data_IF_406213806176
#
_entry.id   IF_406213806176
#
_cell.length_a   1.000
_cell.length_b   1.000
_cell.length_c   1.000
_cell.angle_alpha   90.00
_cell.angle_beta   90.00
_cell.angle_gamma   90.00
#
_symmetry.space_group_name_H-M   'P 1'
#
loop_
_entity.id
_entity.type
_entity.pdbx_description
1 polymer ?
#
# COMPACT_ATOMS: atom_id res chain seq x y z
N UNK A 1 -14.28 -2.22 35.04
CA UNK A 1 -14.89 -3.38 34.53
C UNK A 1 -13.51 -4.22 34.06
N UNK A 2 -12.58 -4.26 33.12
CA UNK A 2 -11.58 -5.04 32.69
C UNK A 2 -10.39 -4.85 33.59
N UNK A 3 -9.63 -3.77 34.16
CA UNK A 3 -9.08 -4.19 35.22
C UNK A 3 -9.48 -4.88 36.64
N UNK A 4 -10.56 -4.99 37.09
CA UNK A 4 -11.19 -5.79 38.32
C UNK A 4 -10.84 -7.08 37.88
N UNK A 5 -11.07 -7.46 36.36
CA UNK A 5 -10.91 -8.46 36.15
C UNK A 5 -9.29 -9.56 36.43
N UNK A 6 -8.93 -8.97 35.48
CA UNK A 6 -6.95 -8.48 36.13
C UNK A 6 -6.36 -9.25 37.49
N UNK A 7 -7.48 -8.08 38.38
CA UNK A 7 -7.33 -7.94 39.87
C UNK A 7 -7.61 -9.13 40.27
N UNK A 8 -8.58 -10.34 39.63
CA UNK A 8 -9.03 -11.35 39.75
C UNK A 8 -7.49 -12.85 40.20
N UNK A 9 -6.80 -12.02 39.32
CA UNK A 9 -5.60 -12.76 38.97
C UNK A 9 -5.84 -14.34 37.85
N UNK A 10 -7.58 -14.74 37.63
CA UNK A 10 -7.56 -15.71 36.68
C UNK A 10 -7.11 -15.35 35.09
N UNK A 11 -6.15 -14.63 34.59
CA UNK A 11 -5.82 -14.36 33.73
C UNK A 11 -5.21 -15.55 33.07
N UNK A 12 -3.90 -15.96 33.86
CA UNK A 12 -3.38 -17.14 33.74
C UNK A 12 -4.16 -18.33 33.59
N UNK A 13 -4.98 -19.00 34.28
CA UNK A 13 -5.96 -19.97 34.22
C UNK A 13 -7.13 -19.97 32.84
N UNK A 14 -7.23 -18.43 32.56
CA UNK A 14 -7.69 -18.22 31.28
C UNK A 14 -7.04 -18.55 29.92
N UNK A 15 -5.68 -17.54 29.96
CA UNK A 15 -4.99 -18.13 28.90
C UNK A 15 -4.69 -19.92 28.57
N UNK A 16 -4.68 -20.43 29.68
CA UNK A 16 -4.38 -21.82 29.88
C UNK A 16 -5.70 -22.58 29.28
N UNK A 17 -6.67 -22.37 29.38
CA UNK A 17 -7.87 -23.02 28.97
C UNK A 17 -8.32 -22.68 27.01
N UNK A 18 -7.79 -21.62 26.80
CA UNK A 18 -7.79 -20.91 25.69
C UNK A 18 -7.02 -21.96 24.55
N UNK A 19 -6.59 -23.52 24.94
CA UNK A 19 -6.70 -24.22 24.09
C UNK A 19 -7.64 -25.26 24.27
N UNK A 20 -8.93 -25.73 23.19
CA UNK A 20 -10.26 -26.04 23.71
C UNK A 20 -10.36 -26.51 22.35
N UNK A 21 -11.81 -27.07 22.37
CA UNK A 21 -12.08 -27.61 21.12
C UNK A 21 -13.60 -27.03 21.02
N UNK A 22 -14.18 -26.34 21.40
CA UNK A 22 -15.51 -25.40 21.81
C UNK A 22 -14.95 -24.46 21.09
N UNK A 23 -15.79 -23.82 20.26
CA UNK A 23 -15.95 -22.84 19.60
C UNK A 23 -16.35 -21.38 20.07
N UNK A 24 -17.60 -21.57 21.28
CA UNK A 24 -18.23 -20.60 21.93
C UNK A 24 -16.95 -20.19 23.53
N UNK A 25 -16.27 -21.29 24.10
CA UNK A 25 -15.12 -20.86 24.58
C UNK A 25 -14.03 -20.23 24.34
N UNK A 26 -13.69 -20.45 22.70
CA UNK A 26 -12.70 -19.99 22.59
C UNK A 26 -13.15 -18.13 22.07
N UNK A 27 -14.13 -18.10 22.24
CA UNK A 27 -14.85 -16.73 21.69
C UNK A 27 -14.45 -15.87 22.64
N UNK A 28 -15.20 -16.55 23.78
CA UNK A 28 -15.23 -16.06 24.72
C UNK A 28 -13.92 -15.50 25.69
N UNK A 29 -13.22 -16.49 25.79
CA UNK A 29 -11.58 -16.31 26.44
C UNK A 29 -11.26 -15.33 25.44
N UNK A 30 -11.07 -15.53 24.29
CA UNK A 30 -10.14 -14.87 23.51
C UNK A 30 -10.64 -13.22 23.50
N UNK A 31 -12.03 -13.25 23.52
CA UNK A 31 -12.69 -11.89 23.96
C UNK A 31 -12.31 -10.92 25.61
N UNK A 32 -12.26 -12.26 26.55
CA UNK A 32 -12.10 -11.41 27.80
C UNK A 32 -10.42 -11.14 27.63
N UNK A 33 -9.25 -11.64 27.21
CA UNK A 33 -7.78 -11.67 26.93
C UNK A 33 -7.68 -10.25 26.02
N UNK A 34 -8.63 -10.19 25.00
CA UNK A 34 -8.53 -8.96 24.35
C UNK A 34 -8.64 -7.99 24.68
N UNK A 35 -10.15 -7.76 25.62
CA UNK A 35 -10.26 -6.84 25.78
C UNK A 35 -9.34 -6.33 27.29
N UNK A 36 -8.50 -7.08 27.92
CA UNK A 36 -7.86 -7.01 28.89
C UNK A 36 -6.62 -6.40 28.20
N UNK A 37 -6.04 -6.25 26.98
CA UNK A 37 -5.16 -5.56 26.11
C UNK A 37 -5.61 -3.91 26.55
N UNK A 38 -6.98 -3.22 26.78
CA UNK A 38 -6.60 -2.00 26.77
C UNK A 38 -7.22 -1.68 28.00
N UNK A 39 -6.33 -0.16 28.67
CA UNK A 39 -6.23 0.06 30.01
C UNK A 39 -6.36 -0.89 30.80
N UNK A 40 -5.68 -1.47 31.04
CA UNK A 40 -5.51 -2.89 31.98
C UNK A 40 -3.63 -2.79 32.64
N UNK A 41 -4.05 -3.43 33.79
CA UNK A 41 -2.16 -4.12 34.03
C UNK A 41 -2.19 -5.43 33.37
N UNK A 42 -2.67 -6.21 32.73
CA UNK A 42 -2.34 -7.62 32.45
C UNK A 42 -1.37 -7.94 31.86
N UNK A 43 -0.42 -8.67 32.34
CA UNK A 43 1.27 -8.95 31.84
C UNK A 43 0.95 -10.09 30.50
N UNK A 44 0.55 -9.88 29.69
CA UNK A 44 1.37 -10.34 28.58
C UNK A 44 2.26 -11.01 28.32
N UNK A 45 3.57 -10.85 29.06
CA UNK A 45 4.85 -11.61 29.11
C UNK A 45 4.44 -12.50 29.74
N UNK A 46 3.90 -12.37 30.72
CA UNK A 46 3.43 -13.70 32.11
C UNK A 46 2.45 -14.50 31.18
N UNK A 47 1.50 -14.40 30.82
CA UNK A 47 1.17 -15.05 29.79
C UNK A 47 1.09 -16.18 29.24
N UNK A 48 2.39 -15.78 28.06
CA UNK A 48 3.22 -16.15 27.14
C UNK A 48 3.82 -17.47 27.73
N UNK A 49 4.91 -16.53 28.91
CA UNK A 49 5.94 -17.25 29.21
C UNK A 49 5.39 -18.71 30.54
N UNK A 50 4.78 -18.12 31.44
CA UNK A 50 3.71 -18.99 31.94
C UNK A 50 2.59 -20.29 32.12
N UNK A 51 2.08 -19.20 31.21
CA UNK A 51 0.54 -20.11 30.89
C UNK A 51 0.55 -20.14 29.32
N UNK A 52 1.50 -20.48 28.48
CA UNK A 52 1.29 -21.30 27.45
C UNK A 52 0.46 -20.37 26.24
N UNK A 53 0.23 -18.91 26.25
CA UNK A 53 -0.67 -18.18 25.57
C UNK A 53 -0.54 -18.08 24.55
N UNK A 54 0.91 -18.25 23.54
CA UNK A 54 1.51 -17.85 22.85
C UNK A 54 1.18 -19.50 21.83
N UNK A 55 1.18 -20.52 22.43
CA UNK A 55 0.93 -21.84 21.92
C UNK A 55 -0.54 -22.39 22.28
N UNK A 56 -1.36 -21.58 22.95
CA UNK A 56 -3.25 -21.54 22.70
C UNK A 56 -3.51 -21.10 21.85
N UNK A 57 -2.91 -19.75 21.56
CA UNK A 57 -3.56 -19.01 19.94
C UNK A 57 -3.22 -19.67 19.41
N UNK A 58 -1.61 -20.10 18.86
CA UNK A 58 -1.94 -21.08 17.68
C UNK A 58 -2.17 -22.09 17.29
N UNK A 59 -2.60 -22.90 18.13
CA UNK A 59 -2.85 -23.51 18.64
C UNK A 59 -4.63 -23.86 17.80
N UNK A 60 -5.61 -22.50 17.81
CA UNK A 60 -7.07 -22.00 17.57
C UNK A 60 -6.85 -22.12 16.51
N UNK A 61 -5.89 -21.24 15.40
CA UNK A 61 -5.21 -20.70 14.19
C UNK A 61 -5.20 -21.70 13.37
N UNK A 62 -4.44 -22.78 13.97
CA UNK A 62 -4.43 -24.33 13.32
C UNK A 62 -5.45 -24.88 13.31
N UNK A 63 -6.14 -25.26 14.59
CA UNK A 63 -7.34 -25.53 14.36
C UNK A 63 -8.55 -25.20 13.16
N UNK A 64 -8.67 -24.13 13.29
CA UNK A 64 -9.37 -22.38 12.39
C UNK A 64 -8.88 -23.45 10.84
N UNK A 65 -7.57 -23.50 10.78
CA UNK A 65 -7.02 -23.33 9.02
C UNK A 65 -7.48 -24.98 9.05
N UNK A 66 -7.72 -25.85 9.43
CA UNK A 66 -8.43 -27.38 8.81
C UNK A 66 -9.69 -27.27 8.44
N UNK A 67 -10.57 -26.22 8.70
CA UNK A 67 -12.17 -26.37 8.45
C UNK A 67 -11.94 -26.21 6.72
N UNK A 68 -10.96 -25.20 6.59
CA UNK A 68 -10.74 -24.46 4.97
C UNK A 68 -10.08 -25.73 4.04
N UNK A 69 -11.15 -26.49 3.18
CA UNK A 69 -10.44 -27.81 2.38
C UNK A 69 -9.68 -26.74 1.28
N UNK A 70 -8.97 -28.06 0.05
CA UNK A 70 -8.37 -27.67 -0.90
C UNK A 70 -9.08 -27.32 -1.88
N UNK A 71 -10.47 -27.37 -1.96
CA UNK A 71 -11.38 -27.72 -2.61
C UNK A 71 -12.64 -27.98 -2.20
N UNK A 72 -13.87 -27.27 -3.01
CA UNK A 72 -15.19 -26.79 -2.29
C UNK A 72 -15.56 -25.54 -1.36
N UNK A 73 -16.60 -25.62 -1.18
CA UNK A 73 -17.05 -24.34 -0.38
C UNK A 73 -17.36 -24.91 0.65
N UNK A 74 -16.95 -24.82 2.00
CA UNK A 74 -17.37 -24.94 3.55
C UNK A 74 -17.32 -23.68 3.72
N UNK A 75 -18.35 -22.76 4.25
CA UNK A 75 -18.48 -21.80 4.88
C UNK A 75 -18.22 -22.07 6.86
N UNK A 76 -17.43 -21.69 7.29
CA UNK A 76 -17.77 -21.81 8.67
C UNK A 76 -18.62 -21.38 9.19
N UNK A 77 -19.35 -22.04 10.74
CA UNK A 77 -20.39 -21.81 11.14
C UNK A 77 -20.39 -20.24 11.65
N UNK A 78 -21.17 -19.65 12.06
CA UNK A 78 -21.16 -18.14 12.74
C UNK A 78 -20.13 -18.21 13.88
N UNK A 79 -20.21 -19.61 14.75
CA UNK A 79 -19.71 -19.06 15.92
C UNK A 79 -18.32 -19.38 15.57
N UNK A 80 -17.79 -20.29 14.92
CA UNK A 80 -16.22 -20.58 14.44
C UNK A 80 -15.71 -18.93 13.73
N UNK A 81 -16.42 -18.71 13.00
CA UNK A 81 -16.24 -17.11 12.29
C UNK A 81 -15.97 -16.37 13.69
N UNK A 82 -16.95 -15.81 14.58
CA UNK A 82 -16.57 -15.28 15.50
C UNK A 82 -15.59 -15.73 16.77
N UNK A 83 -15.28 -16.94 17.04
CA UNK A 83 -14.21 -17.43 17.43
C UNK A 83 -12.69 -17.01 17.23
N UNK A 84 -12.51 -17.00 15.81
CA UNK A 84 -11.65 -16.90 14.92
C UNK A 84 -11.06 -15.64 14.83
N UNK A 85 -12.63 -14.58 14.67
CA UNK A 85 -12.37 -13.45 14.38
C UNK A 85 -12.16 -12.68 16.15
N UNK A 86 -12.10 -13.47 17.11
CA UNK A 86 -11.56 -12.77 18.59
C UNK A 86 -10.17 -13.18 18.87
N UNK A 87 -10.24 -14.39 18.51
CA UNK A 87 -8.54 -14.98 18.20
C UNK A 87 -7.85 -13.94 17.52
N UNK A 88 -7.92 -13.39 16.46
CA UNK A 88 -7.16 -12.96 15.52
C UNK A 88 -6.85 -11.15 16.03
N UNK A 89 -8.35 -10.80 16.69
CA UNK A 89 -7.91 -9.30 17.09
C UNK A 89 -6.97 -9.46 18.20
N UNK A 90 -7.02 -10.85 19.25
CA UNK A 90 -5.99 -10.84 20.15
C UNK A 90 -4.61 -10.69 19.68
N UNK A 91 -4.10 -11.88 18.80
CA UNK A 91 -3.14 -11.76 17.99
C UNK A 91 -2.83 -9.99 17.59
N UNK A 92 -3.27 -9.31 16.53
CA UNK A 92 -3.46 -8.07 16.38
C UNK A 92 -2.84 -7.32 17.94
N UNK A 93 -3.47 -7.26 18.66
CA UNK A 93 -3.41 -6.20 19.83
C UNK A 93 -2.21 -6.15 20.31
N UNK A 94 -1.65 -7.66 20.85
CA UNK A 94 -0.69 -7.84 21.77
C UNK A 94 0.19 -7.92 21.00
N UNK A 95 0.71 -8.33 19.73
CA UNK A 95 1.91 -7.81 18.51
C UNK A 95 1.66 -6.66 18.35
N UNK A 96 0.53 -5.77 18.40
CA UNK A 96 0.93 -4.13 18.18
C UNK A 96 1.46 -3.46 19.40
N UNK A 97 0.94 -3.89 20.40
CA UNK A 97 1.23 -3.08 21.43
C UNK A 97 2.53 -4.12 22.47
N UNK A 98 3.05 -4.99 22.01
CA UNK A 98 4.01 -5.70 22.42
C UNK A 98 5.07 -6.19 21.84
N UNK A 99 5.31 -5.14 20.90
CA UNK A 99 6.03 -5.78 19.51
C UNK A 99 7.13 -6.74 19.58
N UNK A 100 8.25 -6.91 21.09
CA UNK A 100 8.64 -7.99 20.86
C UNK A 100 7.77 -9.27 21.29
N UNK A 101 6.82 -9.63 21.85
CA UNK A 101 6.25 -10.53 21.72
C UNK A 101 5.39 -11.60 20.51
N UNK A 102 5.75 -10.32 19.08
CA UNK A 102 5.01 -10.88 17.95
C UNK A 102 5.54 -12.35 17.57
N UNK A 103 6.43 -12.55 17.66
CA UNK A 103 7.09 -13.55 17.21
C UNK A 103 6.62 -14.75 17.89
N UNK A 104 6.05 -14.49 18.97
CA UNK A 104 5.15 -16.06 19.64
C UNK A 104 4.24 -16.26 18.53
N UNK A 105 3.93 -15.73 18.03
CA UNK A 105 2.29 -15.99 17.07
C UNK A 105 2.74 -16.44 15.26
N UNK A 106 3.90 -16.30 14.95
CA UNK A 106 4.66 -16.49 13.86
C UNK A 106 4.64 -17.68 13.44
N UNK A 107 4.56 -19.20 14.31
CA UNK A 107 3.50 -19.84 13.44
C UNK A 107 2.53 -20.18 13.58
N UNK A 108 1.71 -19.27 13.08
CA UNK A 108 0.30 -18.62 13.04
C UNK A 108 0.52 -18.29 11.43
N UNK A 109 1.39 -17.84 11.07
CA UNK A 109 1.79 -17.24 9.48
C UNK A 109 1.18 -18.08 8.31
N UNK A 110 1.63 -18.88 8.52
CA UNK A 110 1.40 -19.72 6.83
C UNK A 110 0.39 -20.60 7.10
N UNK A 111 -0.73 -21.06 8.26
CA UNK A 111 -2.49 -21.11 8.68
C UNK A 111 -3.10 -19.74 8.52
N UNK A 112 -2.61 -18.71 8.68
CA UNK A 112 -3.42 -17.39 8.08
C UNK A 112 -2.99 -17.18 6.67
N UNK A 113 -2.34 -17.74 5.71
CA UNK A 113 -2.13 -17.04 4.66
C UNK A 113 -2.81 -18.80 3.61
N UNK A 114 -3.48 -19.32 4.24
CA UNK A 114 -3.73 -20.94 3.91
C UNK A 114 -5.61 -20.48 3.77
N UNK A 115 -5.68 -19.93 4.71
CA UNK A 115 -7.10 -19.57 4.89
C UNK A 115 -7.23 -18.06 4.14
N UNK A 116 -6.73 -17.15 4.17
CA UNK A 116 -6.74 -15.76 3.02
C UNK A 116 -6.96 -16.64 1.71
N UNK A 117 -6.01 -17.77 1.49
CA UNK A 117 -5.70 -17.93 0.09
C UNK A 117 -7.44 -18.99 -0.36
N UNK A 118 -8.04 -19.22 0.66
CA UNK A 118 -9.32 -20.32 0.63
C UNK A 118 -10.68 -19.46 1.15
N UNK A 119 -10.54 -18.58 1.38
CA UNK A 119 -12.00 -17.97 1.43
C UNK A 119 -12.38 -17.16 0.06
N UNK A 120 -13.54 -17.11 -0.42
CA UNK A 120 -14.02 -16.73 -1.23
C UNK A 120 -13.71 -14.89 -0.74
N UNK A 121 -13.25 -14.07 -1.74
CA UNK A 121 -13.38 -12.64 -1.56
C UNK A 121 -14.51 -12.33 -1.97
N UNK A 122 -14.85 -11.31 -0.43
CA UNK A 122 -16.44 -11.01 -0.18
C UNK A 122 -16.52 -9.67 -0.87
N UNK A 123 -18.01 -8.86 -1.75
CA UNK A 123 -17.41 -7.62 -2.04
C UNK A 123 -17.11 -6.41 -1.62
N UNK A 124 -17.21 -6.63 -0.30
CA UNK A 124 -15.94 -5.81 0.85
C UNK A 124 -14.67 -6.23 1.19
N UNK A 125 -13.87 -6.55 0.90
CA UNK A 125 -12.64 -7.17 0.80
C UNK A 125 -12.30 -6.75 2.40
N UNK A 126 -12.31 -5.59 2.24
CA UNK A 126 -11.37 -5.25 3.88
C UNK A 126 -12.70 -4.94 4.87
N UNK A 127 -13.40 -6.13 4.90
CA UNK A 127 -14.48 -5.99 6.30
C UNK A 127 -14.66 -7.51 6.64
N UNK A 128 -15.38 -7.81 7.47
CA UNK A 128 -14.95 -8.66 8.19
C UNK A 128 -13.46 -9.99 8.45
N UNK A 129 -13.98 -10.57 8.68
CA UNK A 129 -12.79 -11.86 8.76
C UNK A 129 -11.59 -11.42 7.92
N UNK A 130 -11.75 -11.43 6.74
CA UNK A 130 -10.61 -10.90 5.53
C UNK A 130 -9.74 -9.92 6.30
N UNK A 131 -9.95 -8.95 6.43
CA UNK A 131 -9.95 -7.67 7.31
C UNK A 131 -9.07 -8.21 9.01
N UNK A 132 -9.23 -8.68 9.65
CA UNK A 132 -8.74 -9.24 11.09
C UNK A 132 -7.99 -10.58 10.22
N UNK A 133 -7.63 -11.28 9.35
CA UNK A 133 -6.62 -11.61 9.09
C UNK A 133 -5.57 -11.05 8.47
N UNK A 134 -5.88 -9.73 7.58
CA UNK A 134 -5.08 -8.77 7.21
C UNK A 134 -4.17 -8.05 8.35
N UNK A 135 -5.00 -7.47 9.26
CA UNK A 135 -4.37 -6.55 10.37
C UNK A 135 -3.67 -7.63 10.93
N UNK A 136 -3.98 -8.79 11.26
CA UNK A 136 -2.34 -9.64 11.83
C UNK A 136 -1.54 -9.83 10.93
N UNK A 137 -1.37 -10.31 9.64
CA UNK A 137 -0.22 -10.28 8.88
C UNK A 137 0.78 -8.97 9.25
N UNK A 138 -0.12 -7.51 9.33
CA UNK A 138 0.65 -6.52 9.27
C UNK A 138 1.77 -6.12 10.98
N UNK A 139 1.27 -6.74 11.23
CA UNK A 139 2.01 -7.02 12.91
C UNK A 139 2.50 -8.45 13.49
N UNK A 140 2.69 -9.44 12.46
CA UNK A 140 3.43 -10.88 12.57
C UNK A 140 4.91 -10.20 12.58
N UNK A 141 5.75 -11.06 12.37
CA UNK A 141 7.45 -11.39 11.79
C UNK A 141 7.51 -11.92 11.18
N UNK A 142 6.81 -11.41 9.76
CA UNK A 142 6.99 -12.30 8.42
C UNK A 142 8.48 -12.33 7.76
N UNK A 143 9.39 -11.41 8.64
CA UNK A 143 10.55 -11.72 8.48
C UNK A 143 11.45 -12.61 8.97
N UNK A 144 10.84 -13.30 10.19
CA UNK A 144 11.00 -14.73 10.79
C UNK A 144 12.61 -14.16 11.39
N UNK A 145 12.19 -12.92 11.99
CA UNK A 145 14.05 -12.69 13.07
C UNK A 145 14.64 -13.04 14.20
N UNK A 146 13.40 -13.54 15.27
CA UNK A 146 13.34 -14.08 16.10
C UNK A 146 12.67 -15.31 16.10
N UNK A 147 12.21 -15.67 15.29
CA UNK A 147 11.36 -17.60 14.92
C UNK A 147 11.55 -18.63 14.89
N UNK A 148 11.36 -19.26 14.79
CA UNK A 148 11.22 -21.22 14.61
C UNK A 148 11.38 -21.25 13.14
N UNK A 149 13.04 -21.83 12.44
CA UNK A 149 13.12 -21.88 11.19
C UNK A 149 11.56 -22.77 10.65
N UNK A 150 10.74 -22.07 9.54
CA UNK A 150 10.41 -22.97 8.48
C UNK A 150 10.60 -23.72 7.71
N UNK A 151 10.28 -24.58 7.53
CA UNK A 151 10.74 -26.14 6.93
C UNK A 151 10.60 -25.22 5.50
N UNK A 152 9.76 -24.52 5.07
CA UNK A 152 9.50 -23.63 3.67
C UNK A 152 8.76 -22.17 3.79
N UNK A 153 9.27 -21.16 3.34
CA UNK A 153 8.97 -19.70 3.67
C UNK A 153 7.58 -20.09 3.07
N UNK A 154 6.85 -19.32 4.19
CA UNK A 154 5.49 -19.18 4.24
C UNK A 154 4.91 -18.28 3.47
N UNK A 155 5.66 -17.24 3.02
CA UNK A 155 5.26 -16.05 2.33
C UNK A 155 5.58 -16.60 0.81
N UNK A 156 6.36 -17.75 0.57
CA UNK A 156 6.79 -18.46 -1.60
C UNK A 156 6.99 -19.99 -0.77
N UNK A 157 5.50 -20.55 -0.77
CA UNK A 157 5.58 -21.81 -0.64
C UNK A 157 5.95 -22.66 -1.93
N UNK A 158 6.81 -23.62 -1.79
CA UNK A 158 7.45 -24.49 -2.79
C UNK A 158 6.06 -24.88 -3.93
N UNK A 159 5.06 -25.07 -3.75
CA UNK A 159 4.53 -25.39 -4.78
C UNK A 159 3.70 -24.46 -5.38
N UNK A 160 3.79 -23.26 -5.19
CA UNK A 160 3.41 -21.76 -6.16
C UNK A 160 3.95 -20.93 -5.26
N UNK A 161 4.91 -19.96 -5.46
CA UNK A 161 5.78 -19.23 -4.85
C UNK A 161 4.84 -18.16 -5.04
N UNK A 162 3.83 -17.62 -5.67
CA UNK A 162 2.96 -16.57 -5.82
C UNK A 162 1.99 -16.20 -5.62
N UNK A 163 0.95 -17.76 -5.25
CA UNK A 163 -0.55 -17.74 -4.29
C UNK A 163 -0.89 -16.88 -3.97
N UNK A 164 0.19 -16.58 -2.69
CA UNK A 164 -0.19 -15.38 -1.55
C UNK A 164 -0.17 -14.10 -2.25
N UNK A 165 1.14 -13.90 -3.11
CA UNK A 165 0.75 -12.41 -4.18
C UNK A 165 -0.47 -11.72 -4.57
N UNK A 166 -0.60 -13.00 -5.25
CA UNK A 166 -2.20 -13.51 -5.76
C UNK A 166 -3.26 -13.36 -5.44
N UNK A 167 -3.39 -13.30 -4.77
CA UNK A 167 -4.87 -13.51 -3.77
C UNK A 167 -4.17 -12.08 -2.95
N UNK A 168 -3.52 -11.71 -2.32
CA UNK A 168 -3.40 -10.13 -1.98
C UNK A 168 -3.56 -9.25 -2.76
N UNK A 169 -3.26 -9.25 -4.03
CA UNK A 169 -3.55 -8.71 -5.38
C UNK A 169 -4.90 -8.19 -5.66
N UNK A 170 -5.71 -9.93 -5.53
CA UNK A 170 -6.83 -9.51 -5.93
C UNK A 170 -7.34 -9.13 -4.97
N UNK A 171 -7.30 -9.22 -3.90
CA UNK A 171 -8.02 -8.44 -2.84
C UNK A 171 -8.01 -6.56 -2.62
N UNK A 172 -6.56 -6.53 -3.05
CA UNK A 172 -6.36 -4.93 -3.50
C UNK A 172 -6.77 -4.78 -4.52
N UNK A 173 -7.04 -4.60 -5.68
CA UNK A 173 -8.10 -4.85 -7.03
C UNK A 173 -8.94 -4.80 -6.66
N UNK A 174 -10.25 -5.17 -5.96
CA UNK A 174 -11.58 -5.27 -5.66
C UNK A 174 -11.63 -4.23 -4.69
N UNK A 175 -10.57 -4.19 -3.56
CA UNK A 175 -10.74 -3.27 -2.46
C UNK A 175 -10.57 -2.16 -3.27
N UNK A 176 -9.60 -1.54 -4.20
CA UNK A 176 -10.01 -0.13 -4.67
C UNK A 176 -10.87 0.06 -5.31
N UNK A 177 -11.61 -0.99 -5.92
CA UNK A 177 -12.72 -0.42 -7.19
C UNK A 177 -14.59 -0.77 -5.65
N UNK A 178 -13.82 -1.05 -5.05
CA UNK A 178 -15.60 -1.24 -4.02
C UNK A 178 -15.27 -0.22 -2.86
N UNK A 179 -13.90 0.56 -2.34
CA UNK A 179 -14.10 1.39 -1.41
C UNK A 179 -13.51 2.96 -1.94
N UNK A 180 -14.09 3.84 -1.58
CA UNK A 180 -13.38 5.19 -1.35
C UNK A 180 -12.69 5.89 -0.88
N UNK A 181 -11.39 6.39 -1.23
CA UNK A 181 -10.16 6.78 -1.04
C UNK A 181 -10.77 7.33 0.46
N UNK A 182 -11.39 8.04 1.42
CA UNK A 182 -11.73 7.85 2.78
C UNK A 182 -11.91 6.92 3.42
N UNK A 183 -12.36 5.27 3.08
CA UNK A 183 -12.27 4.36 3.38
C UNK A 183 -11.21 4.04 3.59
N UNK A 184 -10.06 3.63 2.04
CA UNK A 184 -9.00 3.37 2.33
C UNK A 184 -7.88 3.69 2.86
N UNK A 185 -7.91 5.12 3.47
CA UNK A 185 -7.04 5.87 4.23
C UNK A 185 -6.91 5.12 5.65
N UNK A 186 -8.24 3.77 5.94
CA UNK A 186 -8.39 3.53 6.82
C UNK A 186 -8.31 2.32 7.27
N UNK A 187 -8.84 1.55 6.39
CA UNK A 187 -9.06 0.05 6.10
C UNK A 187 -7.32 -0.70 4.99
N UNK A 188 -7.13 0.13 4.35
CA UNK A 188 -6.46 -0.24 3.38
C UNK A 188 -4.53 -0.62 3.69
N UNK A 189 -4.51 0.61 4.69
CA UNK A 189 -2.78 0.23 5.00
C UNK A 189 -2.25 -1.12 5.42
N UNK A 190 -3.05 -2.17 6.26
CA UNK A 190 -2.41 -3.62 7.16
C UNK A 190 -2.32 -4.09 5.30
N UNK A 191 -3.24 -3.81 4.12
CA UNK A 191 -2.33 -4.86 3.08
C UNK A 191 -1.38 -4.20 2.32
N UNK A 192 -1.46 -3.11 2.16
CA UNK A 192 -0.33 -2.09 1.52
C UNK A 192 1.15 -2.64 2.51
N UNK A 193 1.00 -2.80 3.58
CA UNK A 193 2.31 -2.70 4.48
C UNK A 193 2.56 -4.24 4.14
N UNK A 194 1.54 -5.23 4.47
CA UNK A 194 1.87 -6.81 3.96
C UNK A 194 2.76 -7.36 2.54
N UNK A 195 1.89 -6.11 1.51
CA UNK A 195 2.59 -6.34 -0.01
C UNK A 195 3.81 -5.64 0.09
N UNK A 196 4.72 -4.67 0.56
CA UNK A 196 5.71 -4.05 1.10
C UNK A 196 6.51 -5.15 1.50
N UNK A 197 6.48 -5.79 2.75
CA UNK A 197 7.23 -6.95 3.27
C UNK A 197 7.49 -7.75 2.79
N UNK A 198 6.46 -8.40 1.87
CA UNK A 198 6.27 -9.38 0.83
C UNK A 198 7.50 -9.32 0.06
N UNK A 199 7.33 -7.77 -0.99
CA UNK A 199 8.24 -7.73 -2.05
C UNK A 199 9.57 -7.48 -1.53
N UNK A 200 9.91 -6.82 -0.18
CA UNK A 200 11.20 -6.52 -0.07
C UNK A 200 11.96 -8.17 0.46
N UNK A 201 11.02 -9.30 0.75
CA UNK A 201 11.68 -10.52 1.14
C UNK A 201 11.89 -11.44 -0.02
N UNK A 202 10.78 -10.44 -1.69
CA UNK A 202 10.67 -11.76 -2.44
C UNK A 202 12.17 -12.21 -3.10
N UNK A 203 12.37 -13.87 -3.49
CA UNK A 203 13.54 -13.98 -4.40
C UNK A 203 12.88 -13.42 -5.65
N UNK A 204 13.90 -13.09 -6.55
CA UNK A 204 13.75 -12.42 -8.15
C UNK A 204 12.97 -12.85 -8.53
N UNK A 205 12.21 -14.06 -8.86
CA UNK A 205 10.76 -14.34 -9.35
C UNK A 205 9.66 -13.78 -9.07
N UNK A 206 8.61 -13.98 -8.01
CA UNK A 206 7.79 -13.56 -7.46
C UNK A 206 7.67 -12.04 -7.55
N UNK A 207 9.28 -11.32 -6.85
CA UNK A 207 9.32 -9.97 -7.35
C UNK A 207 9.42 -9.30 -8.38
N UNK A 208 9.81 -9.79 -9.34
CA UNK A 208 9.57 -9.43 -11.33
C UNK A 208 8.34 -9.10 -11.11
N UNK A 209 7.12 -10.75 -10.76
CA UNK A 209 5.98 -10.80 -10.71
C UNK A 209 5.56 -10.06 -10.04
N UNK A 210 5.68 -9.30 -9.01
CA UNK A 210 4.92 -8.07 -8.39
C UNK A 210 4.88 -7.03 -9.16
N UNK A 211 6.39 -6.69 -9.66
CA UNK A 211 6.55 -5.85 -10.59
C UNK A 211 5.63 -5.22 -11.70
N UNK A 212 5.51 -6.36 -12.25
CA UNK A 212 4.75 -6.85 -13.45
C UNK A 212 2.84 -6.15 -13.46
N UNK A 213 2.72 -7.38 -11.81
CA UNK A 213 1.24 -6.77 -11.91
C UNK A 213 0.74 -5.34 -11.24
N UNK A 214 1.79 -4.32 -10.70
CA UNK A 214 1.26 -3.67 -9.98
C UNK A 214 1.99 -2.54 -10.34
N UNK A 215 3.27 -2.34 -11.22
CA UNK A 215 3.95 -0.73 -11.97
C UNK A 215 2.97 -1.14 -13.47
N UNK A 216 2.77 0.47 -14.16
CA UNK A 216 2.08 0.28 -15.22
C UNK A 216 2.77 -0.22 -16.21
N UNK A 217 2.08 -0.95 -17.15
CA UNK A 217 2.87 -1.66 -18.39
C UNK A 217 2.76 -0.25 -19.57
N UNK A 218 3.35 -0.80 -20.78
CA UNK A 218 3.26 -0.60 -21.62
C UNK A 218 1.58 -0.29 -22.33
N UNK A 219 0.84 -1.05 -22.45
CA UNK A 219 -0.63 -1.07 -22.70
C UNK A 219 -1.15 0.27 -21.78
N UNK A 220 -0.89 0.59 -20.67
CA UNK A 220 -1.31 1.84 -19.91
C UNK A 220 -0.57 2.95 -20.52
N UNK A 221 0.46 3.25 -20.82
CA UNK A 221 0.67 4.28 -21.87
C UNK A 221 -0.15 4.54 -23.18
N UNK A 222 -0.99 3.73 -23.76
CA UNK A 222 -2.07 4.32 -24.66
C UNK A 222 -2.64 5.77 -23.79
N UNK A 223 -2.82 5.47 -22.88
CA UNK A 223 -3.33 7.02 -22.20
C UNK A 223 -2.17 7.65 -20.85
N UNK A 224 -2.67 9.28 -21.19
CA UNK A 224 -1.86 9.07 -20.01
C UNK A 224 -1.83 8.60 -18.12
N UNK A 225 -0.76 7.86 -17.97
CA UNK A 225 -0.91 7.08 -16.64
C UNK A 225 -1.80 7.80 -15.56
N UNK A 226 -2.80 6.88 -14.97
CA UNK A 226 -3.00 7.21 -13.51
C UNK A 226 -4.46 7.67 -14.47
N UNK A 227 -5.06 7.46 -15.48
CA UNK A 227 -6.55 7.57 -16.18
C UNK A 227 -7.18 5.73 -17.38
N UNK A 228 -6.19 5.06 -16.69
CA UNK A 228 -6.53 3.82 -17.40
C UNK A 228 -7.31 3.06 -16.27
N UNK A 229 -8.30 1.69 -16.31
CA UNK A 229 -8.81 1.33 -15.39
C UNK A 229 -7.71 0.08 -14.78
N UNK A 230 -6.72 0.13 -15.07
CA UNK A 230 -5.86 -0.77 -14.32
C UNK A 230 -5.91 -0.54 -13.16
N UNK A 231 -5.15 -1.33 -12.36
CA UNK A 231 -4.42 -0.91 -10.46
C UNK A 231 -3.70 -0.64 -10.68
N UNK A 232 -2.55 0.01 -11.71
CA UNK A 232 -1.85 0.56 -11.45
C UNK A 232 -1.75 1.88 -11.40
N UNK A 233 -2.70 2.28 -12.41
CA UNK A 233 -3.42 3.40 -12.78
C UNK A 233 -4.69 4.21 -11.58
N UNK A 234 -5.28 3.65 -11.13
CA UNK A 234 -6.36 3.40 -9.90
C UNK A 234 -5.42 3.97 -8.62
N UNK A 235 -4.08 2.86 -8.46
CA UNK A 235 -3.45 3.21 -7.52
C UNK A 235 -2.58 4.52 -7.74
N UNK A 236 -2.01 5.43 -8.87
CA UNK A 236 -1.22 6.75 -8.77
C UNK A 236 -2.36 7.28 -8.37
N UNK A 237 -3.47 7.02 -9.31
CA UNK A 237 -4.67 8.14 -9.01
C UNK A 237 -5.08 8.22 -7.48
N UNK A 238 -5.39 7.36 -6.62
CA UNK A 238 -5.43 7.16 -5.56
C UNK A 238 -4.41 8.24 -4.82
N UNK A 239 -2.94 8.18 -5.45
CA UNK A 239 -1.99 8.89 -4.64
C UNK A 239 -1.75 10.37 -4.75
N UNK A 240 -2.71 10.99 -5.79
CA UNK A 240 -3.01 12.30 -5.72
C UNK A 240 -4.08 13.12 -4.80
N UNK A 241 -5.01 11.78 -4.13
CA UNK A 241 -5.99 12.49 -3.65
C UNK A 241 -5.70 13.37 -2.02
N UNK A 242 -6.45 13.95 -1.42
CA UNK A 242 -5.82 14.21 -0.28
C UNK A 242 -5.85 13.45 1.05
N UNK A 243 -5.74 12.12 1.44
CA UNK A 243 -5.51 11.28 1.77
C UNK A 243 -3.81 10.49 2.40
N UNK A 244 -3.09 11.74 3.46
CA UNK A 244 -1.72 11.31 3.07
C UNK A 244 -1.74 9.73 3.83
N UNK A 245 -2.33 9.02 4.45
CA UNK A 245 -1.77 7.74 4.94
C UNK A 245 -1.74 6.73 3.68
N UNK A 246 -2.60 6.70 2.75
CA UNK A 246 -3.05 6.09 1.52
C UNK A 246 -1.89 6.35 0.84
N UNK A 247 -1.62 7.76 0.65
CA UNK A 247 -0.69 8.59 -0.36
C UNK A 247 0.68 7.82 0.11
N UNK A 248 0.80 7.88 1.15
CA UNK A 248 2.06 7.07 1.62
C UNK A 248 2.32 5.86 1.61
N UNK A 249 1.47 5.23 2.06
CA UNK A 249 1.01 3.77 1.79
C UNK A 249 1.44 3.16 0.20
N UNK A 250 1.03 3.64 -0.65
CA UNK A 250 1.16 3.76 -2.24
C UNK A 250 2.65 3.85 -2.39
N UNK A 251 2.84 5.25 -2.12
CA UNK A 251 4.46 6.02 -2.20
C UNK A 251 5.05 4.87 -1.96
N UNK A 252 5.28 4.20 -0.80
CA UNK A 252 5.83 2.97 -0.29
C UNK A 252 6.00 2.20 -1.22
N UNK A 253 4.94 1.45 -1.56
CA UNK A 253 4.80 0.15 -2.56
C UNK A 253 5.56 0.50 -4.02
N UNK A 254 5.25 1.73 -4.49
CA UNK A 254 5.83 2.01 -5.52
C UNK A 254 7.16 2.10 -5.48
N UNK A 255 7.58 2.88 -4.48
CA UNK A 255 8.79 2.39 -4.14
C UNK A 255 9.97 1.39 -3.99
N UNK A 256 9.32 0.85 -3.21
CA UNK A 256 10.00 -0.94 -2.73
C UNK A 256 9.56 -1.51 -4.61
N UNK A 257 8.47 -1.47 -4.79
CA UNK A 257 8.92 -2.16 -6.12
C UNK A 257 9.65 -1.64 -7.27
N UNK A 258 10.22 -0.17 -6.66
CA UNK A 258 11.26 0.49 -8.10
C UNK A 258 12.45 -0.04 -7.86
N UNK A 259 12.75 -0.99 -6.91
CA UNK A 259 14.09 -0.73 -6.18
C UNK A 259 14.78 -0.36 -5.07
N UNK A 260 14.04 0.77 -4.70
CA UNK A 260 14.06 1.89 -3.70
C UNK A 260 15.06 3.19 -4.70
N UNK A 261 14.57 3.32 -5.85
CA UNK A 261 15.31 4.44 -6.83
C UNK A 261 14.83 5.01 -7.50
N UNK A 262 14.90 6.31 -7.16
CA UNK A 262 14.50 7.47 -7.86
C UNK A 262 14.16 7.61 -9.15
N UNK A 263 15.07 7.01 -9.89
CA UNK A 263 15.37 7.35 -11.58
C UNK A 263 14.00 5.97 -12.00
N UNK A 264 14.58 4.64 -11.67
CA UNK A 264 13.61 3.81 -12.19
C UNK A 264 11.70 3.82 -11.33
N UNK A 265 12.08 4.68 -10.38
CA UNK A 265 10.57 4.75 -10.15
C UNK A 265 9.59 5.90 -10.66
N UNK A 266 10.97 7.02 -11.41
CA UNK A 266 10.23 8.31 -12.27
C UNK A 266 10.16 7.19 -13.71
N UNK A 267 10.97 6.79 -14.29
CA UNK A 267 10.65 5.74 -15.54
C UNK A 267 8.97 4.89 -15.48
N UNK A 268 9.29 4.33 -14.60
CA UNK A 268 8.06 3.49 -14.01
C UNK A 268 6.51 3.85 -14.34
N UNK A 269 6.48 5.53 -13.52
CA UNK A 269 5.17 5.64 -13.14
C UNK A 269 5.19 7.34 -13.33
N UNK A 270 5.79 7.41 -14.09
CA UNK A 270 6.21 8.79 -14.90
C UNK A 270 6.61 10.42 -14.25
N UNK A 271 7.44 11.12 -14.28
CA UNK A 271 7.77 12.36 -13.68
C UNK A 271 6.31 12.94 -12.73
N UNK A 272 5.53 13.29 -13.29
CA UNK A 272 4.71 13.92 -12.32
C UNK A 272 4.23 13.24 -11.27
N UNK A 273 4.05 12.36 -11.22
CA UNK A 273 3.31 10.90 -10.00
C UNK A 273 4.84 10.81 -8.96
N UNK A 274 6.51 10.52 -10.07
CA UNK A 274 7.15 10.44 -9.01
C UNK A 274 7.17 12.18 -8.27
N UNK A 275 7.55 12.71 -8.43
CA UNK A 275 8.23 14.00 -8.02
C UNK A 275 7.07 13.98 -6.68
N UNK A 276 5.91 13.53 -6.50
CA UNK A 276 4.45 14.10 -5.98
C UNK A 276 5.10 12.87 -4.56
N UNK A 277 5.44 11.73 -5.09
CA UNK A 277 5.44 11.08 -4.30
C UNK A 277 7.18 10.82 -3.33
N UNK A 278 8.03 11.29 -4.03
CA UNK A 278 9.84 11.49 -3.77
C UNK A 278 9.22 12.68 -2.89
N UNK A 279 8.52 13.73 -3.04
CA UNK A 279 8.24 14.95 -2.15
C UNK A 279 7.32 14.13 -0.82
N UNK A 280 6.71 13.62 -0.77
CA UNK A 280 5.97 13.24 0.39
C UNK A 280 7.09 12.17 1.44
N UNK A 281 8.32 11.62 0.58
CA UNK A 281 9.20 10.83 1.45
C UNK A 281 10.11 11.57 1.85
N UNK A 282 10.40 13.20 1.57
CA UNK A 282 11.40 13.80 2.14
C UNK A 282 13.07 13.81 1.05
N UNK A 283 12.72 13.21 0.01
CA UNK A 283 14.14 12.94 -0.95
C UNK A 283 14.17 14.07 -2.12
N UNK A 284 15.27 14.10 -2.75
CA UNK A 284 15.56 14.96 -3.58
C UNK A 284 14.29 14.74 -4.59
N UNK A 285 13.82 15.80 -4.86
CA UNK A 285 12.72 15.97 -6.53
C UNK A 285 13.99 16.36 -7.82
N UNK A 286 14.14 15.31 -8.87
CA UNK A 286 14.89 16.11 -9.96
C UNK A 286 14.46 17.32 -9.98
N UNK A 287 14.77 18.47 -10.68
CA UNK A 287 14.39 19.80 -10.95
C UNK A 287 13.91 19.50 -12.63
N UNK A 288 14.08 18.43 -13.30
CA UNK A 288 13.52 18.31 -14.33
C UNK A 288 13.34 17.16 -14.73
N UNK A 289 12.65 17.02 -15.96
CA UNK A 289 12.25 15.49 -16.27
C UNK A 289 13.67 15.01 -17.23
N UNK A 290 14.42 15.78 -17.75
CA UNK A 290 15.73 15.53 -18.33
C UNK A 290 16.45 15.24 -17.20
N UNK A 291 16.80 15.62 -15.91
CA UNK A 291 17.38 15.85 -15.04
C UNK A 291 17.02 13.65 -14.64
N UNK A 292 15.88 13.78 -14.31
CA UNK A 292 15.77 12.27 -13.87
C UNK A 292 16.25 11.07 -15.03
N UNK A 293 16.66 11.46 -15.68
CA UNK A 293 16.68 9.73 -16.66
C UNK A 293 18.48 10.46 -17.44
N UNK A 294 19.32 11.60 -16.41
CA UNK A 294 20.50 11.74 -17.19
C UNK A 294 21.58 10.87 -16.85
N UNK A 295 20.92 10.40 -15.73
CA UNK A 295 22.62 9.46 -15.10
C UNK A 295 22.19 7.66 -15.97
N UNK A 296 21.04 7.73 -16.79
CA UNK A 296 21.00 6.38 -17.23
C UNK A 296 20.63 6.49 -18.84
N UNK A 297 21.62 5.90 -19.67
CA UNK A 297 21.13 6.04 -21.20
C UNK A 297 20.39 5.51 -21.46
N UNK A 298 19.61 4.20 -20.93
CA UNK A 298 18.38 3.33 -21.26
C UNK A 298 17.25 3.71 -20.42
N UNK A 299 17.56 4.67 -19.42
CA UNK A 299 16.41 4.92 -18.91
C UNK A 299 15.18 5.53 -19.56
N UNK A 300 15.48 6.49 -20.33
CA UNK A 300 14.30 7.07 -21.65
C UNK A 300 14.16 6.55 -22.41
N UNK A 301 12.98 6.39 -22.58
CA UNK A 301 12.24 5.76 -23.69
C UNK A 301 11.68 7.03 -24.58
N UNK A 302 12.61 7.07 -25.78
CA UNK A 302 12.13 8.77 -26.44
C UNK A 302 10.93 8.34 -27.08
N UNK A 303 9.67 7.35 -27.09
CA UNK A 303 8.39 6.80 -27.62
C UNK A 303 7.83 7.82 -26.58
N UNK A 304 8.14 7.50 -24.76
CA UNK A 304 6.90 8.10 -23.94
C UNK A 304 7.31 9.77 -23.51
N UNK A 305 5.97 10.33 -23.79
CA UNK A 305 6.48 11.51 -22.84
C UNK A 305 6.77 11.57 -21.48
N UNK A 306 7.58 12.40 -20.87
CA UNK A 306 8.09 12.09 -19.32
C UNK A 306 6.97 12.87 -18.60
N UNK A 307 6.05 13.73 -18.84
CA UNK A 307 5.13 14.46 -18.47
C UNK A 307 4.31 13.53 -17.89
N UNK A 308 3.31 13.40 -18.83
CA UNK A 308 2.23 12.48 -19.29
C UNK A 308 2.56 10.86 -19.06
N UNK A 309 3.75 10.16 -18.98
CA UNK A 309 4.02 8.66 -19.07
C UNK A 309 2.99 8.06 -20.22
N UNK A 310 2.60 8.95 -21.04
CA UNK A 310 1.95 8.74 -22.60
C UNK A 310 2.39 8.33 -24.04
N UNK A 311 2.71 7.24 -24.29
CA UNK A 311 3.84 7.21 -25.47
C UNK A 311 3.28 8.58 -26.57
N UNK A 312 4.01 9.05 -27.22
CA UNK A 312 3.98 10.25 -28.35
C UNK A 312 2.99 10.11 -29.20
N UNK A 313 3.17 8.40 -29.84
CA UNK A 313 2.17 8.25 -31.37
C UNK A 313 0.84 8.30 -30.89
N UNK A 314 0.46 7.97 -29.41
CA UNK A 314 -1.21 8.14 -28.88
C UNK A 314 -1.93 8.94 -28.51
N UNK A 315 -0.58 10.08 -28.27
CA UNK A 315 -1.23 11.91 -28.14
C UNK A 315 -2.15 12.19 -28.96
N UNK A 316 -3.32 13.05 -28.37
CA UNK A 316 -3.94 13.77 -29.62
C UNK A 316 -3.28 14.42 -30.36
N UNK A 317 -2.89 14.91 -31.59
CA UNK A 317 -1.79 15.66 -32.10
C UNK A 317 -3.32 16.95 -32.05
N UNK A 318 -2.60 17.90 -31.62
CA UNK A 318 -3.63 19.62 -31.90
C UNK A 318 -4.13 19.48 -32.95
N UNK A 319 -5.15 19.33 -33.92
CA UNK A 319 -5.93 19.46 -35.21
C UNK A 319 -6.32 21.17 -35.07
N UNK A 320 -6.62 21.60 -34.17
CA UNK A 320 -6.88 23.21 -33.87
C UNK A 320 -6.65 24.04 -35.18
N UNK A 321 -6.64 25.05 -35.55
CA UNK A 321 -6.73 26.30 -36.26
C UNK A 321 -4.71 26.34 -35.45
N UNK A 322 -3.98 26.98 -36.28
CA UNK A 322 -2.77 27.58 -35.14
C UNK A 322 -3.11 28.75 -34.44
N UNK A 323 -3.08 28.91 -33.48
CA UNK A 323 -3.38 30.10 -32.78
C UNK A 323 -3.19 31.28 -33.32
N UNK A 324 -3.99 32.64 -33.50
CA UNK A 324 -3.71 33.69 -33.84
C UNK A 324 -2.70 34.58 -32.60
N UNK A 325 -1.83 35.57 -33.23
CA UNK A 325 -1.10 36.38 -32.23
C UNK A 325 -1.86 36.72 -30.80
N UNK A 326 -3.49 37.47 -31.40
CA UNK A 326 -4.21 37.97 -30.06
C UNK A 326 -3.69 36.73 -28.68
N UNK A 327 -4.44 35.66 -29.41
CA UNK A 327 -4.40 34.55 -28.49
C UNK A 327 -3.13 33.56 -27.96
N UNK A 328 -2.41 33.62 -28.61
CA UNK A 328 -1.12 33.75 -28.17
C UNK A 328 -0.33 34.70 -26.77
N UNK A 329 -0.66 36.01 -27.34
CA UNK A 329 -0.51 36.76 -25.91
C UNK A 329 -0.90 36.67 -25.12
N UNK A 330 -2.35 36.44 -25.19
CA UNK A 330 -3.50 35.99 -24.39
C UNK A 330 -2.99 34.93 -23.21
N UNK A 331 -2.70 33.52 -24.15
CA UNK A 331 -2.17 32.61 -22.96
C UNK A 331 -0.82 32.91 -22.75
N UNK A 332 0.13 33.60 -23.54
CA UNK A 332 1.46 33.66 -22.92
C UNK A 332 1.25 35.00 -21.31
N UNK A 333 0.05 35.61 -20.93
CA UNK A 333 -0.04 36.33 -20.12
C UNK A 333 -0.63 35.57 -19.22
N UNK A 334 -1.26 34.57 -19.52
CA UNK A 334 -2.35 33.87 -18.33
C UNK A 334 -1.02 32.49 -17.48
N UNK A 335 0.29 32.48 -18.50
CA UNK A 335 0.83 31.44 -17.87
C UNK A 335 1.62 32.23 -17.22
N UNK A 336 2.27 33.40 -17.69
CA UNK A 336 2.98 34.09 -16.90
C UNK A 336 2.12 34.21 -15.23
N UNK A 337 0.62 34.58 -15.15
CA UNK A 337 -0.15 34.79 -14.19
C UNK A 337 0.24 33.30 -13.44
N UNK A 338 0.14 32.33 -13.94
CA UNK A 338 0.45 30.66 -13.48
C UNK A 338 1.43 31.11 -12.68
N UNK A 339 2.80 30.98 -13.32
CA UNK A 339 3.90 31.24 -12.83
C UNK A 339 4.37 31.89 -12.11
N UNK A 340 3.86 33.58 -11.34
CA UNK A 340 4.04 34.08 -10.86
C UNK A 340 3.27 33.68 -9.56
N UNK A 341 2.11 32.89 -9.77
CA UNK A 341 1.24 32.34 -8.47
C UNK A 341 1.85 30.84 -7.97
N UNK A 342 3.08 30.09 -8.83
CA UNK A 342 2.86 29.40 -8.49
C UNK A 342 4.45 29.38 -7.66
N UNK A 343 5.30 30.69 -7.97
CA UNK A 343 6.58 30.98 -7.38
C UNK A 343 6.29 31.43 -5.78
N UNK A 344 5.38 32.53 -5.94
CA UNK A 344 4.21 32.79 -4.51
C UNK A 344 3.84 31.92 -3.64
N UNK A 345 3.58 30.49 -4.47
CA UNK A 345 3.15 29.40 -3.16
C UNK A 345 4.36 28.80 -2.62
N UNK A 346 5.38 29.11 -3.24
CA UNK A 346 6.74 28.41 -3.28
C UNK A 346 6.96 27.07 -3.85
N UNK A 347 6.10 26.48 -4.48
CA UNK A 347 6.11 25.35 -5.53
C UNK A 347 6.78 25.62 -6.51
N UNK A 348 7.36 26.95 -7.35
CA UNK A 348 8.94 26.84 -8.26
C UNK A 348 9.41 27.76 -7.46
N UNK A 349 11.20 27.48 -7.72
CA UNK A 349 12.07 28.26 -6.93
C UNK A 349 12.84 28.98 -8.49
N UNK A 350 12.19 28.39 -9.52
CA UNK A 350 12.91 28.84 -11.19
C UNK A 350 12.57 30.18 -11.46
N UNK A 351 13.79 31.07 -11.61
CA UNK A 351 13.23 32.31 -12.27
C UNK A 351 12.55 32.35 -13.49
N UNK A 352 11.65 33.01 -13.61
CA UNK A 352 10.28 33.01 -14.69
C UNK A 352 11.23 33.72 -16.63
N UNK A 353 10.98 32.46 -17.08
CA UNK A 353 11.54 32.41 -18.29
C UNK A 353 11.61 33.70 -18.60
N UNK A 354 10.36 34.53 -18.44
CA UNK A 354 10.25 35.88 -18.88
C UNK A 354 11.34 36.75 -18.54
N UNK A 355 11.18 37.20 -17.12
CA UNK A 355 12.20 37.73 -16.71
C UNK A 355 13.57 37.15 -16.98
N UNK A 356 14.46 36.17 -17.26
CA UNK A 356 15.13 35.42 -17.77
C UNK A 356 15.43 36.34 -19.30
N UNK A 357 14.97 35.93 -19.92
CA UNK A 357 14.52 36.55 -21.26
C UNK A 357 15.10 37.83 -21.21
N UNK A 358 14.59 38.64 -20.45
CA UNK A 358 14.54 40.41 -20.24
C UNK A 358 15.92 40.56 -20.05
N UNK A 359 16.62 39.76 -18.64
CA UNK A 359 18.11 39.88 -18.28
C UNK A 359 19.19 39.12 -19.57
N UNK A 360 19.10 38.27 -20.17
CA UNK A 360 19.36 37.96 -21.78
C UNK A 360 19.31 38.49 -22.73
N UNK A 361 18.77 40.23 -22.54
CA UNK A 361 18.36 40.80 -23.67
C UNK A 361 17.59 40.34 -24.73
N UNK A 362 16.88 39.40 -24.73
CA UNK A 362 16.15 38.67 -25.57
C UNK A 362 14.96 38.75 -25.77
N UNK A 363 14.57 39.70 -25.03
CA UNK A 363 13.15 40.29 -24.78
C UNK A 363 13.15 41.78 -26.34
N UNK A 364 12.63 41.23 -26.89
CA UNK A 364 12.00 42.44 -27.85
C UNK A 364 10.52 42.83 -27.68
N UNK A 365 10.22 44.31 -27.61
CA UNK A 365 9.37 44.61 -27.65
C UNK A 365 8.66 44.94 -29.05
N UNK A 366 7.51 44.40 -29.49
CA UNK A 366 7.03 44.56 -30.32
C UNK A 366 6.36 46.26 -30.54
N UNK A 367 6.16 46.68 -31.79
CA UNK A 367 6.05 47.90 -32.19
C UNK A 367 4.64 48.26 -31.78
N UNK A 368 4.28 49.23 -30.90
CA UNK A 368 2.62 49.33 -30.63
C UNK A 368 1.81 49.47 -32.28
N UNK A 369 0.91 48.47 -33.11
CA UNK A 369 -0.06 48.35 -33.75
C UNK A 369 -1.10 49.19 -33.80
N UNK A 370 -0.56 50.80 -33.85
CA UNK A 370 -1.71 51.65 -33.41
C UNK A 370 -1.20 52.86 -33.99
N UNK A 371 -0.45 52.67 -35.18
CA UNK A 371 -0.63 54.08 -35.79
C UNK A 371 -0.82 53.46 -37.30
N UNK A 372 -2.33 53.57 -37.50
CA UNK A 372 -3.28 53.55 -38.74
C UNK A 372 -3.61 54.73 -38.92
N UNK A 373 -3.03 55.79 -39.81
CA UNK A 373 -3.48 57.69 -40.29
C UNK A 373 -4.66 57.09 -41.45
#
# INVERSE_FOLDING_TARGET
>A
MRQLFVDTGYGGKLAERLKCDSSEDEMVISRILFLSTYDTTMDFDNLIRHHSLGENVNYQIVRHAKQFPKSGKKSLSQMDELALTDTLKLIFNVSKIYSDLAATFSASIPHIFKIINRIDIPPKPLEGLLSYLLNCLSTLDLENKKGKVFESSPLFPTFNQNCNVDKLINILDQAVSAYGPDELETKAIPLFHTLVVIHEMAPDGPRKYMQWLLLPEDNDRSRPIGQSDTLSSKLLNLSTTPYPNLKTAISELMFVLSGKDAENLTKNIGYGFAAGLLASRGMEIPKTAGEAFATNPNGFDPEVNPITGQKWAAEKKDEGPPMTKEEKEREAERLFVLFERARANGILQVENPVTRALHEGRFEELPDSDDSD
#
